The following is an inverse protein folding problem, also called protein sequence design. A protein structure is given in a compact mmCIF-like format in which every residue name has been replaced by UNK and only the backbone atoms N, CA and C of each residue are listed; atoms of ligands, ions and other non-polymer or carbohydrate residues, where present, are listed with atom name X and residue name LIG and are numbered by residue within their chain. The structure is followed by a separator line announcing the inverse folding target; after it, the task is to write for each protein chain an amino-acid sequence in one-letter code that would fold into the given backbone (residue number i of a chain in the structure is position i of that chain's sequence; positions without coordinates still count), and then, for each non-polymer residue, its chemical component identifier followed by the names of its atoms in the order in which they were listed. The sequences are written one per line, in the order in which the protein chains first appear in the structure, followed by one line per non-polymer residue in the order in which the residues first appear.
data_IF_049302099799
#
_entry.id   IF_049302099799
#
_cell.length_a   1.000
_cell.length_b   1.000
_cell.length_c   1.000
_cell.angle_alpha   90.00
_cell.angle_beta   90.00
_cell.angle_gamma   90.00
#
_symmetry.space_group_name_H-M   'P 1'
#
loop_
_entity.id
_entity.type
_entity.pdbx_description
1 polymer ?
#
# COMPACT_ATOMS: atom_id res chain seq x y z
N UNK A 1 -10.67 -12.97 14.70
CA UNK A 1 -9.07 -12.45 15.34
C UNK A 1 -8.47 -13.36 16.60
N UNK A 2 -8.97 -14.07 17.31
CA UNK A 2 -8.43 -14.34 18.48
C UNK A 2 -7.27 -15.45 18.61
N UNK A 3 -7.14 -15.99 17.03
CA UNK A 3 -6.35 -17.00 16.55
C UNK A 3 -4.41 -16.07 16.31
N UNK A 4 -4.54 -14.78 15.71
CA UNK A 4 -3.43 -13.97 15.17
C UNK A 4 -2.83 -14.06 16.55
N UNK A 5 -3.48 -13.53 17.65
CA UNK A 5 -2.63 -12.97 18.77
C UNK A 5 -1.37 -14.16 19.45
N UNK A 6 -1.69 -15.70 19.04
CA UNK A 6 -1.21 -16.59 19.55
C UNK A 6 -0.38 -16.97 18.88
N UNK A 7 -0.24 -15.81 17.46
CA UNK A 7 1.40 -15.96 16.49
C UNK A 7 2.68 -15.48 17.15
N UNK A 8 2.48 -14.76 17.71
CA UNK A 8 3.19 -13.76 18.26
C UNK A 8 3.29 -12.28 16.94
N UNK A 9 4.66 -11.66 17.38
CA UNK A 9 5.07 -10.46 16.23
C UNK A 9 6.24 -10.81 15.15
N UNK A 10 6.76 -12.00 15.29
CA UNK A 10 7.94 -12.24 14.38
C UNK A 10 7.61 -12.30 12.88
N UNK A 11 7.78 -11.44 11.79
CA UNK A 11 7.24 -11.11 10.60
C UNK A 11 7.54 -13.02 9.93
N UNK A 12 8.29 -13.46 10.33
CA UNK A 12 9.11 -14.64 9.04
C UNK A 12 8.41 -16.12 9.93
N UNK A 13 7.37 -16.37 11.55
CA UNK A 13 7.03 -17.04 12.56
C UNK A 13 5.20 -16.52 11.89
N UNK A 14 4.99 -15.19 11.43
CA UNK A 14 3.38 -15.39 11.53
C UNK A 14 3.23 -15.41 10.31
N UNK A 15 3.90 -15.16 9.11
CA UNK A 15 2.99 -15.20 7.82
C UNK A 15 2.39 -17.01 7.16
N UNK A 16 3.56 -18.03 7.26
CA UNK A 16 2.37 -18.70 7.28
C UNK A 16 1.47 -19.16 7.56
N UNK A 17 1.45 -19.29 9.07
CA UNK A 17 0.18 -19.37 9.97
C UNK A 17 -1.23 -18.56 9.37
N UNK A 18 -0.44 -17.41 9.16
CA UNK A 18 -1.65 -16.31 8.94
C UNK A 18 -2.30 -16.50 7.54
N UNK A 19 -1.17 -17.11 6.57
CA UNK A 19 -1.97 -16.97 5.12
C UNK A 19 -2.08 -18.55 5.36
N UNK A 20 -2.74 -19.59 5.86
CA UNK A 20 -3.22 -20.98 6.23
C UNK A 20 -4.55 -20.68 7.07
N UNK A 21 -4.99 -19.84 8.05
CA UNK A 21 -5.84 -19.34 8.79
C UNK A 21 -6.53 -18.38 7.60
N UNK A 22 -5.92 -17.30 6.42
CA UNK A 22 -7.27 -16.76 5.51
C UNK A 22 -7.33 -17.54 4.60
N UNK A 23 -6.56 -18.50 3.46
CA UNK A 23 -6.84 -19.73 3.05
C UNK A 23 -8.28 -20.11 3.30
N UNK A 24 -8.74 -20.10 4.73
CA UNK A 24 -9.69 -21.19 4.89
C UNK A 24 -10.66 -20.37 4.74
N UNK A 25 -10.44 -19.08 5.10
CA UNK A 25 -11.30 -18.18 5.58
C UNK A 25 -12.33 -17.54 3.38
N UNK A 26 -10.58 -17.61 3.39
CA UNK A 26 -11.53 -16.80 1.62
C UNK A 26 -12.27 -17.81 1.03
N UNK A 27 -11.58 -18.92 1.19
CA UNK A 27 -12.28 -20.12 0.36
C UNK A 27 -13.61 -20.07 0.29
N UNK A 28 -14.43 -19.30 1.87
CA UNK A 28 -15.68 -19.66 2.04
C UNK A 28 -16.54 -18.79 1.27
N UNK A 29 -15.79 -17.59 0.83
CA UNK A 29 -15.94 -16.36 0.30
C UNK A 29 -15.76 -16.65 -1.14
N UNK A 30 -15.05 -17.44 -1.72
CA UNK A 30 -14.54 -17.24 -2.99
C UNK A 30 -15.61 -16.70 -3.97
N UNK A 31 -17.15 -17.24 -4.14
CA UNK A 31 -17.87 -16.80 -4.91
C UNK A 31 -18.17 -15.61 -4.70
N UNK A 32 -18.72 -14.64 -3.67
CA UNK A 32 -18.60 -13.58 -3.16
C UNK A 32 -17.56 -12.66 -4.03
N UNK A 33 -16.09 -12.81 -3.82
CA UNK A 33 -15.03 -12.22 -3.91
C UNK A 33 -15.19 -12.05 -5.48
N UNK A 34 -15.07 -13.55 -6.19
CA UNK A 34 -14.83 -13.68 -7.90
C UNK A 34 -16.37 -13.24 -8.47
N UNK A 35 -17.33 -12.14 -8.21
CA UNK A 35 -18.42 -11.17 -8.69
C UNK A 35 -17.68 -10.14 -9.20
N UNK A 36 -16.55 -9.90 -8.76
CA UNK A 36 -16.44 -8.13 -9.43
C UNK A 36 -15.07 -8.68 -10.54
N UNK A 37 -15.52 -7.90 -11.35
CA UNK A 37 -14.85 -8.03 -12.80
C UNK A 37 -13.36 -7.74 -12.79
N UNK A 38 -12.29 -8.50 -12.88
CA UNK A 38 -11.06 -8.08 -13.25
C UNK A 38 -10.38 -7.68 -14.58
N UNK A 39 -9.60 -7.08 -15.15
CA UNK A 39 -9.03 -6.60 -16.23
C UNK A 39 -7.06 -6.44 -15.87
N UNK A 40 -7.11 -7.53 -16.40
CA UNK A 40 -5.22 -7.19 -16.24
C UNK A 40 -4.43 -6.47 -17.17
N UNK A 41 -3.71 -5.62 -17.13
CA UNK A 41 -3.26 -4.56 -17.73
C UNK A 41 -1.63 -4.35 -17.35
N UNK A 42 -1.21 -4.67 -18.51
CA UNK A 42 0.14 -3.92 -19.05
C UNK A 42 0.44 -2.20 -18.45
N UNK A 43 1.36 -1.83 -17.77
CA UNK A 43 1.96 -0.51 -17.56
C UNK A 43 3.01 -0.09 -17.76
N UNK A 44 3.86 -1.10 -18.34
CA UNK A 44 5.43 -1.05 -19.00
C UNK A 44 6.00 -2.25 -19.64
N UNK A 45 7.27 -2.45 -19.29
CA UNK A 45 8.02 -3.29 -20.60
C UNK A 45 8.57 -4.74 -19.99
N UNK A 46 8.84 -4.29 -18.64
CA UNK A 46 9.21 -5.12 -18.10
C UNK A 46 8.23 -6.36 -17.77
N UNK A 47 8.48 -8.04 -17.10
CA UNK A 47 7.43 -8.87 -17.39
C UNK A 47 6.77 -8.64 -15.89
N UNK A 48 7.32 -8.22 -14.87
CA UNK A 48 6.35 -7.90 -13.77
C UNK A 48 5.24 -6.47 -13.41
N UNK A 49 5.94 -5.71 -14.91
CA UNK A 49 5.36 -4.32 -15.02
C UNK A 49 3.70 -4.51 -15.53
N UNK A 50 2.51 -5.73 -14.61
CA UNK A 50 1.51 -5.92 -14.67
C UNK A 50 0.48 -5.40 -13.89
N UNK A 51 -0.80 -4.48 -13.76
CA UNK A 51 -1.49 -4.83 -12.83
C UNK A 51 -3.09 -5.27 -13.01
N UNK A 52 -3.90 -5.48 -11.99
CA UNK A 52 -5.03 -5.88 -12.25
C UNK A 52 -6.34 -4.88 -11.48
N UNK A 53 -7.15 -4.32 -12.79
CA UNK A 53 -8.25 -3.49 -12.60
C UNK A 53 -9.31 -4.26 -12.02
N UNK A 54 -9.44 -3.92 -10.19
CA UNK A 54 -10.96 -4.08 -10.49
C UNK A 54 -11.75 -3.55 -10.89
N UNK A 55 -13.09 -3.49 -11.00
CA UNK A 55 -14.14 -2.79 -10.77
C UNK A 55 -15.36 -3.51 -10.68
N UNK A 56 -16.53 -3.12 -9.64
CA UNK A 56 -17.97 -3.04 -9.52
C UNK A 56 -18.53 -3.71 -10.70
N UNK A 57 -19.45 -4.36 -10.35
CA UNK A 57 -20.37 -5.21 -11.92
C UNK A 57 -21.66 -4.46 -11.55
N UNK A 58 -21.88 -4.37 -10.08
CA UNK A 58 -23.65 -3.99 -9.56
C UNK A 58 -23.43 -1.90 -9.76
N UNK A 59 -24.53 -1.72 -9.77
CA UNK A 59 -24.63 -0.17 -9.99
C UNK A 59 -24.80 0.30 -8.63
N UNK A 60 -25.29 -0.72 -7.60
CA UNK A 60 -24.98 -0.28 -5.90
C UNK A 60 -23.79 0.20 -5.79
N UNK A 61 -23.91 1.94 -5.25
CA UNK A 61 -22.53 2.63 -4.84
C UNK A 61 -21.83 2.90 -5.81
N UNK A 62 -22.25 2.60 -7.00
CA UNK A 62 -20.90 3.32 -8.41
C UNK A 62 -21.22 5.04 -7.85
N UNK A 63 -19.90 5.30 -7.46
CA UNK A 63 -19.76 6.61 -7.64
C UNK A 63 -19.40 7.33 -8.83
N UNK A 64 -20.01 8.33 -9.38
CA UNK A 64 -19.14 9.08 -10.40
C UNK A 64 -18.74 10.58 -10.59
N UNK A 65 -17.62 10.82 -10.66
CA UNK A 65 -16.27 10.24 -11.18
C UNK A 65 -16.08 8.82 -9.70
N UNK A 66 -15.49 7.35 -10.20
CA UNK A 66 -15.58 6.17 -9.04
C UNK A 66 -14.27 7.20 -8.60
N UNK A 67 -13.42 7.09 -7.51
CA UNK A 67 -12.23 6.78 -6.98
C UNK A 67 -11.47 5.85 -7.22
N UNK A 68 -10.26 5.48 -7.82
CA UNK A 68 -8.85 5.02 -7.35
C UNK A 68 -8.19 4.76 -7.06
N UNK A 69 -8.56 3.19 -6.08
CA UNK A 69 -7.05 3.04 -5.11
C UNK A 69 -6.14 2.10 -5.39
N UNK A 70 -4.84 2.76 -5.77
CA UNK A 70 -3.80 1.94 -5.80
C UNK A 70 -3.38 1.03 -4.83
N UNK A 71 -3.37 -0.43 -4.78
CA UNK A 71 -2.77 -1.05 -3.59
C UNK A 71 -1.55 -1.72 -3.90
N UNK A 72 -0.47 -1.70 -3.05
CA UNK A 72 1.15 -2.33 -3.64
C UNK A 72 1.08 -3.02 -2.00
N UNK A 73 1.43 -4.63 -2.32
CA UNK A 73 1.81 -5.76 -1.45
C UNK A 73 2.92 -5.31 -1.14
N UNK A 74 3.15 -6.67 -0.13
CA UNK A 74 4.30 -6.71 0.73
C UNK A 74 5.38 -7.50 0.63
N UNK A 75 5.94 -8.08 1.47
CA UNK A 75 6.91 -8.92 0.90
C UNK A 75 8.48 -9.05 0.94
N UNK A 76 9.21 -7.88 1.87
CA UNK A 76 10.54 -7.80 2.20
C UNK A 76 11.38 -7.61 0.30
N UNK A 77 10.49 -7.09 -0.52
CA UNK A 77 11.23 -6.61 -1.73
C UNK A 77 11.79 -7.67 -2.47
N UNK A 78 11.57 -8.91 -2.00
CA UNK A 78 12.28 -9.79 -2.63
C UNK A 78 10.93 -11.03 -2.55
N UNK A 79 9.70 -11.14 -2.72
CA UNK A 79 8.50 -11.76 -2.37
C UNK A 79 7.63 -11.20 -2.86
N UNK A 80 6.23 -11.92 -3.13
CA UNK A 80 5.05 -11.21 -3.46
C UNK A 80 4.61 -10.83 -4.25
N UNK A 81 3.53 -11.10 -4.81
CA UNK A 81 2.80 -10.87 -6.63
C UNK A 81 1.31 -10.37 -6.20
N UNK A 82 0.61 -10.05 -7.59
CA UNK A 82 -0.84 -9.57 -7.55
C UNK A 82 -1.31 -10.71 -7.09
N UNK A 83 -0.97 -11.83 -7.68
CA UNK A 83 -1.70 -13.00 -7.35
C UNK A 83 -0.88 -13.85 -6.44
N UNK A 84 -1.29 -13.93 -5.35
CA UNK A 84 -0.59 -14.73 -4.16
C UNK A 84 -0.79 -16.17 -3.89
N UNK A 85 -0.33 -17.17 -4.48
CA UNK A 85 -0.54 -18.52 -5.12
C UNK A 85 -0.93 -19.10 -3.57
N UNK A 86 0.03 -18.41 -2.95
CA UNK A 86 -0.20 -19.29 -1.11
C UNK A 86 -1.41 -19.30 -0.66
N UNK A 87 -2.38 -18.32 -1.50
CA UNK A 87 -3.95 -18.82 -0.98
C UNK A 87 -4.64 -19.26 -2.03
N UNK A 88 -5.57 -20.33 -2.57
CA UNK A 88 -6.03 -20.94 -3.34
C UNK A 88 -6.88 -20.22 -4.01
N UNK A 89 -7.13 -20.35 -5.53
CA UNK A 89 -8.10 -20.07 -5.77
C UNK A 89 -8.18 -18.23 -6.33
N UNK A 90 -6.91 -17.58 -6.52
CA UNK A 90 -6.49 -16.17 -6.60
C UNK A 90 -7.30 -15.03 -5.84
N UNK A 91 -7.85 -15.53 -4.20
CA UNK A 91 -8.01 -14.97 -3.61
C UNK A 91 -7.24 -13.77 -2.85
N UNK A 92 -6.70 -13.79 -2.63
CA UNK A 92 -5.53 -12.96 -2.21
C UNK A 92 -5.13 -11.75 -2.72
N UNK A 93 -5.48 -10.04 -2.40
CA UNK A 93 -5.92 -9.33 -2.78
C UNK A 93 -7.21 -9.04 -3.89
N UNK A 94 -7.54 -10.00 -4.65
CA UNK A 94 -8.38 -10.56 -4.96
C UNK A 94 -10.00 -9.64 -4.35
N UNK A 95 -9.86 -10.25 -2.78
CA UNK A 95 -10.89 -9.68 -1.62
C UNK A 95 -10.98 -8.36 -1.54
N UNK A 96 -9.17 -7.71 -1.83
CA UNK A 96 -9.61 -6.26 -0.97
C UNK A 96 -10.49 -5.54 -2.27
N UNK A 97 -9.59 -5.78 -3.52
CA UNK A 97 -10.44 -5.39 -5.01
C UNK A 97 -11.97 -5.13 -4.97
N UNK A 98 -12.50 -6.47 -4.59
CA UNK A 98 -13.43 -6.80 -3.98
C UNK A 98 -14.60 -6.15 -3.33
N UNK A 99 -13.45 -5.93 -2.18
CA UNK A 99 -14.39 -5.35 -0.66
C UNK A 99 -14.14 -3.48 -1.05
N UNK A 100 -13.76 -2.99 -1.50
CA UNK A 100 -13.33 -1.54 -2.22
C UNK A 100 -14.15 -1.34 -3.47
N UNK A 101 -14.29 -1.86 -4.54
CA UNK A 101 -15.46 -2.22 -5.01
C UNK A 101 -16.82 -2.32 -4.99
N UNK A 102 -17.11 -3.44 -3.86
CA UNK A 102 -18.48 -3.10 -3.26
C UNK A 102 -19.13 -2.42 -2.32
N UNK A 103 -18.30 -1.69 -1.87
CA UNK A 103 -18.56 -1.31 -0.43
C UNK A 103 -18.53 0.47 -0.33
N UNK A 104 -17.24 0.96 -1.25
CA UNK A 104 -17.28 2.24 -1.37
C UNK A 104 -17.32 3.00 -2.66
N UNK A 105 -17.59 2.21 -4.22
CA UNK A 105 -17.72 2.25 -5.67
C UNK A 105 -16.17 2.18 -6.17
N UNK A 106 -14.76 2.09 -5.34
CA UNK A 106 -14.03 2.31 -5.90
C UNK A 106 -13.50 1.49 -7.00
N UNK A 107 -12.74 1.63 -8.13
CA UNK A 107 -12.20 0.74 -9.08
C UNK A 107 -10.62 0.93 -8.47
N UNK A 108 -10.34 -0.17 -7.85
CA UNK A 108 -9.01 -0.92 -7.25
C UNK A 108 -8.30 -1.51 -8.21
N UNK A 109 -6.66 -0.79 -7.90
CA UNK A 109 -5.76 -1.12 -8.78
C UNK A 109 -4.54 -2.24 -8.09
N UNK A 110 -4.60 -3.66 -7.82
CA UNK A 110 -3.59 -4.58 -7.77
C UNK A 110 -2.62 -4.48 -8.60
N UNK A 111 -0.94 -3.62 -8.24
CA UNK A 111 -0.34 -3.59 -9.44
C UNK A 111 1.07 -4.40 -8.75
N UNK A 112 1.55 -5.23 -9.66
CA UNK A 112 2.92 -6.24 -9.48
C UNK A 112 3.94 -4.95 -9.70
N UNK A 113 5.25 -5.22 -9.37
CA UNK A 113 6.61 -4.26 -9.19
C UNK A 113 7.41 -4.88 -9.35
N UNK A 114 8.51 -4.83 -9.48
CA UNK A 114 10.18 -5.51 -10.14
C UNK A 114 10.55 -6.03 -8.05
N UNK A 115 10.91 -6.90 -8.08
CA UNK A 115 11.61 -7.28 -7.00
C UNK A 115 13.24 -7.82 -7.16
N UNK A 116 14.06 -7.92 -6.34
CA UNK A 116 15.28 -8.14 -6.52
C UNK A 116 15.95 -8.94 -7.05
N UNK A 117 14.92 -10.40 -7.13
CA UNK A 117 15.39 -11.14 -7.99
C UNK A 117 15.34 -10.74 -9.61
N UNK A 118 14.52 -9.86 -9.99
CA UNK A 118 14.46 -9.17 -11.40
C UNK A 118 15.10 -7.79 -11.34
N UNK A 119 16.59 -7.37 -10.73
CA UNK A 119 17.43 -6.51 -10.66
C UNK A 119 16.59 -5.30 -10.27
N UNK A 120 16.10 -5.25 -9.62
CA UNK A 120 15.52 -3.87 -8.21
C UNK A 120 15.93 -3.84 -7.67
N UNK A 121 16.93 -2.40 -7.52
CA UNK A 121 17.25 -1.67 -6.44
C UNK A 121 16.11 -0.58 -6.23
N UNK A 122 16.60 0.41 -4.77
CA UNK A 122 16.20 1.28 -4.36
C UNK A 122 16.65 2.76 -5.76
N UNK A 123 15.45 2.96 -6.55
CA UNK A 123 13.93 3.61 -5.95
C UNK A 123 12.87 2.82 -6.95
N UNK A 124 13.85 1.84 -7.52
CA UNK A 124 12.83 1.08 -8.36
C UNK A 124 11.27 0.75 -8.26
N UNK A 125 10.94 -0.01 -6.90
CA UNK A 125 9.78 0.00 -6.46
C UNK A 125 8.88 1.70 -6.55
N UNK A 126 9.65 2.93 -6.49
CA UNK A 126 9.03 3.85 -6.36
C UNK A 126 8.35 4.36 -8.40
N UNK A 127 9.79 3.89 -8.87
CA UNK A 127 9.49 4.03 -10.83
C UNK A 127 8.54 2.92 -10.96
N UNK A 128 7.79 1.68 -10.53
CA UNK A 128 7.17 1.42 -10.79
C UNK A 128 5.67 1.44 -10.59
N UNK A 129 5.21 2.43 -9.40
CA UNK A 129 4.25 3.53 -8.72
C UNK A 129 4.22 4.49 -9.90
N UNK A 130 5.71 5.16 -10.25
CA UNK A 130 5.28 6.11 -11.11
C UNK A 130 4.97 5.92 -12.88
N UNK A 131 5.18 4.85 -12.86
CA UNK A 131 4.76 4.05 -14.48
C UNK A 131 2.71 3.78 -14.15
N UNK A 132 2.41 3.01 -12.94
CA UNK A 132 0.84 2.82 -12.49
C UNK A 132 0.40 4.31 -12.51
N UNK A 133 0.92 5.39 -12.31
CA UNK A 133 0.20 6.54 -11.90
C UNK A 133 -0.17 7.24 -13.59
N UNK A 134 1.13 7.16 -14.46
CA UNK A 134 1.61 7.28 -15.89
C UNK A 134 0.29 6.56 -16.51
N UNK A 135 0.01 5.07 -15.98
CA UNK A 135 -0.87 4.47 -16.81
C UNK A 135 -2.24 5.09 -16.49
N UNK A 136 -2.62 5.48 -15.06
CA UNK A 136 -3.56 5.94 -14.68
C UNK A 136 -4.16 7.62 -15.27
N UNK A 137 -3.48 8.09 -15.43
CA UNK A 137 -3.27 9.04 -15.94
C UNK A 137 -3.95 9.42 -17.91
N UNK A 138 -3.38 8.43 -18.44
CA UNK A 138 -3.65 8.24 -19.83
C UNK A 138 -5.05 7.32 -20.31
N UNK A 139 -5.41 6.83 -19.02
CA UNK A 139 -6.75 5.70 -18.86
C UNK A 139 -7.92 6.80 -18.67
N UNK A 140 -7.59 7.92 -17.94
CA UNK A 140 -8.50 8.57 -17.29
C UNK A 140 -8.59 10.03 -17.31
N UNK A 141 -7.69 10.42 -18.03
CA UNK A 141 -7.82 11.86 -18.80
C UNK A 141 -8.72 12.66 -18.85
N UNK A 142 -9.17 13.31 -18.41
CA UNK A 142 -10.20 14.34 -18.47
C UNK A 142 -11.61 13.53 -17.48
N UNK A 143 -11.40 12.60 -16.85
CA UNK A 143 -12.36 11.88 -15.57
C UNK A 143 -12.92 12.70 -14.32
N UNK A 144 -11.91 13.74 -13.86
CA UNK A 144 -12.21 14.18 -12.69
C UNK A 144 -11.65 13.12 -11.28
N UNK A 145 -11.15 12.10 -11.60
CA UNK A 145 -10.85 11.00 -10.82
C UNK A 145 -9.62 11.32 -9.44
N UNK A 146 -10.30 10.99 -8.21
CA UNK A 146 -9.29 10.84 -7.29
C UNK A 146 -8.44 10.09 -6.88
N UNK A 147 -7.35 9.84 -6.66
CA UNK A 147 -6.27 8.39 -6.87
C UNK A 147 -5.86 8.39 -4.88
N UNK A 148 -6.04 7.31 -4.48
CA UNK A 148 -5.36 7.18 -3.17
C UNK A 148 -4.77 5.90 -3.42
N UNK A 149 -3.34 5.69 -2.90
CA UNK A 149 -2.14 4.79 -2.64
C UNK A 149 -2.24 3.77 -1.56
N UNK A 150 -1.96 2.73 -1.24
CA UNK A 150 -2.46 2.50 -0.01
C UNK A 150 -1.17 0.84 -0.58
N UNK A 151 -0.22 1.46 0.17
CA UNK A 151 0.81 0.60 0.13
C UNK A 151 1.36 -0.46 1.65
N UNK A 152 1.32 -1.67 2.14
CA UNK A 152 1.69 -2.60 3.05
C UNK A 152 3.12 -2.93 2.73
N UNK A 153 3.48 -2.73 4.49
CA UNK A 153 4.85 -3.41 4.53
C UNK A 153 5.88 -2.80 3.58
N UNK A 154 7.01 -3.77 2.36
CA UNK A 154 7.28 -2.97 1.65
C UNK A 154 6.88 -2.21 0.05
N UNK A 155 5.73 -2.33 -0.22
CA UNK A 155 4.51 -1.60 -0.57
C UNK A 155 4.41 -0.36 -0.01
N UNK A 156 4.24 0.04 1.18
CA UNK A 156 4.41 1.22 2.16
C UNK A 156 5.69 1.75 1.75
N UNK A 157 6.79 1.40 1.88
CA UNK A 157 8.49 2.01 1.47
C UNK A 157 7.99 2.35 0.14
N UNK A 158 7.79 1.61 -0.69
CA UNK A 158 7.88 1.89 -2.43
C UNK A 158 6.89 3.40 -2.44
N UNK A 159 5.53 3.35 -1.50
CA UNK A 159 4.71 4.34 -1.75
C UNK A 159 5.63 5.89 -1.19
N UNK A 160 6.27 5.13 -0.20
CA UNK A 160 6.90 6.90 0.61
C UNK A 160 7.98 7.17 -0.51
N UNK A 161 8.48 6.14 -0.98
CA UNK A 161 10.22 6.23 -2.07
C UNK A 161 9.10 7.32 -3.32
N UNK A 162 8.02 6.93 -3.61
CA UNK A 162 7.77 7.43 -4.75
C UNK A 162 6.92 8.90 -4.54
N UNK A 163 6.53 8.69 -2.99
CA UNK A 163 6.04 10.27 -2.67
C UNK A 163 7.12 11.58 -2.14
N UNK A 164 8.33 10.82 -1.53
CA UNK A 164 8.93 11.81 -1.57
C UNK A 164 10.50 11.69 -1.90
N UNK A 165 11.08 10.72 -2.90
CA UNK A 165 12.48 11.43 -3.62
C UNK A 165 11.66 12.31 -5.21
N UNK A 166 12.98 12.98 -5.32
CA UNK A 166 13.26 14.17 -5.71
C UNK A 166 12.78 13.60 -7.33
N UNK A 167 13.13 12.25 -7.92
CA UNK A 167 12.75 11.66 -9.08
C UNK A 167 11.47 11.61 -9.61
N UNK A 168 10.56 11.53 -8.85
CA UNK A 168 9.13 11.81 -8.90
C UNK A 168 8.33 13.03 -8.55
N UNK A 169 9.16 13.45 -8.43
CA UNK A 169 8.80 15.52 -7.57
C UNK A 169 7.78 15.84 -9.13
N UNK A 170 8.05 15.99 -10.31
CA UNK A 170 7.43 16.72 -11.39
C UNK A 170 6.15 16.10 -11.39
N UNK A 171 6.27 14.40 -11.53
CA UNK A 171 4.39 13.96 -11.58
C UNK A 171 3.99 14.07 -10.21
N UNK A 172 4.46 13.89 -9.34
CA UNK A 172 3.54 14.15 -7.99
C UNK A 172 2.81 15.29 -8.02
N UNK A 173 3.37 16.37 -7.97
CA UNK A 173 3.05 18.08 -8.36
C UNK A 173 1.81 18.01 -8.97
N UNK A 174 2.19 16.99 -10.25
CA UNK A 174 0.98 17.46 -11.39
C UNK A 174 -0.18 17.10 -10.47
N UNK A 175 0.07 15.69 -10.40
CA UNK A 175 -1.47 15.05 -9.63
C UNK A 175 -1.64 15.39 -8.06
N UNK A 176 -1.20 15.93 -7.21
CA UNK A 176 -1.51 17.49 -6.74
C UNK A 176 -2.27 18.42 -7.09
N UNK A 177 -1.99 18.82 -7.92
CA UNK A 177 -2.50 20.04 -8.61
C UNK A 177 -3.91 19.34 -9.66
N UNK A 178 -4.32 17.87 -10.01
CA UNK A 178 -5.03 17.41 -10.38
C UNK A 178 -4.94 17.39 -11.96
N UNK A 179 -3.51 17.56 -12.34
CA UNK A 179 -3.34 17.57 -13.70
C UNK A 179 -4.04 16.24 -14.94
N UNK A 180 -4.48 16.99 -15.87
CA UNK A 180 -5.36 15.82 -16.81
C UNK A 180 -6.69 15.30 -16.13
N UNK A 181 -7.29 15.97 -14.70
CA UNK A 181 -8.60 15.27 -14.48
C UNK A 181 -8.31 14.49 -13.38
N UNK A 182 -6.75 13.81 -12.87
CA UNK A 182 -6.45 13.13 -12.08
C UNK A 182 -5.70 13.92 -10.97
N UNK A 183 -6.53 13.84 -10.15
CA UNK A 183 -6.14 13.97 -8.25
C UNK A 183 -5.20 13.23 -7.57
N UNK A 184 -3.83 13.25 -7.19
CA UNK A 184 -3.87 12.42 -5.96
C UNK A 184 -4.35 12.95 -4.49
N UNK A 185 -5.63 12.34 -3.77
CA UNK A 185 -5.96 12.72 -2.55
C UNK A 185 -5.52 12.21 -1.48
N UNK A 186 -4.89 10.82 -1.48
CA UNK A 186 -4.33 10.51 -0.22
C UNK A 186 -3.33 9.54 -0.31
N UNK A 187 -2.29 9.20 0.67
CA UNK A 187 -1.51 8.29 0.91
C UNK A 187 -1.60 7.25 1.50
N UNK A 188 -1.53 6.00 2.23
CA UNK A 188 -1.71 5.52 3.27
C UNK A 188 -0.49 4.17 3.33
N UNK A 189 0.33 4.03 4.41
CA UNK A 189 1.21 3.00 4.57
C UNK A 189 0.65 2.35 6.11
N UNK A 190 0.80 0.90 5.30
CA UNK A 190 0.18 0.27 6.53
C UNK A 190 1.19 -1.00 6.85
N UNK A 191 1.68 -1.11 8.36
CA UNK A 191 2.83 -1.41 8.75
C UNK A 191 3.81 -1.38 7.74
N UNK A 192 4.45 -0.28 7.50
CA UNK A 192 5.67 0.38 6.38
C UNK A 192 6.87 0.71 7.53
N UNK A 193 7.96 -0.22 7.28
CA UNK A 193 9.01 0.03 8.48
C UNK A 193 9.59 1.96 7.99
N UNK A 194 9.25 2.58 8.34
CA UNK A 194 10.26 4.08 8.30
C UNK A 194 11.99 4.31 8.55
N UNK A 195 12.45 3.50 9.55
CA UNK A 195 13.28 3.44 10.01
C UNK A 195 14.03 1.98 10.21
N UNK A 196 15.06 1.43 9.64
CA UNK A 196 15.74 0.19 10.10
C UNK A 196 16.77 0.65 11.76
N UNK A 197 17.44 1.75 12.12
CA UNK A 197 17.64 2.22 13.34
C UNK A 197 17.59 1.18 14.48
N UNK A 198 16.46 0.28 14.80
CA UNK A 198 15.66 -0.24 15.69
C UNK A 198 16.23 -1.94 15.36
N UNK A 199 15.82 -1.99 13.69
CA UNK A 199 15.68 -3.34 13.19
C UNK A 199 16.98 -3.68 13.82
N UNK A 200 17.06 -5.74 13.77
CA UNK A 200 17.91 -6.33 13.81
C UNK A 200 18.83 -6.49 12.86
N UNK A 201 20.65 -6.92 13.08
CA UNK A 201 21.45 -6.89 12.01
C UNK A 201 20.94 -8.37 10.86
N UNK A 202 20.38 -8.76 11.23
CA UNK A 202 19.86 -10.00 9.97
C UNK A 202 18.71 -8.99 9.34
N UNK A 203 17.98 -8.12 9.38
CA UNK A 203 16.75 -7.66 9.03
C UNK A 203 17.37 -7.01 7.75
N UNK A 204 18.34 -5.82 8.44
CA UNK A 204 19.20 -4.74 7.50
C UNK A 204 19.97 -5.48 6.58
N UNK A 205 20.40 -6.55 6.84
CA UNK A 205 21.00 -7.09 6.09
C UNK A 205 20.30 -7.42 4.76
N UNK A 206 18.89 -8.35 4.69
CA UNK A 206 18.22 -8.83 4.05
C UNK A 206 17.55 -7.58 3.14
N UNK A 207 17.18 -6.31 3.57
CA UNK A 207 16.64 -5.15 3.20
C UNK A 207 17.55 -4.25 2.64
N UNK A 208 18.97 -4.46 2.70
CA UNK A 208 19.64 -3.75 2.14
C UNK A 208 20.64 -4.62 0.21
N UNK A 209 19.68 -5.67 0.34
CA UNK A 209 19.75 -6.09 -1.19
C UNK A 209 19.00 -5.50 -2.25
N UNK A 210 17.52 -4.48 -1.90
CA UNK A 210 17.19 -3.53 -2.13
C UNK A 210 17.51 -2.32 -2.08
N UNK A 211 17.65 -1.90 -0.56
CA UNK A 211 17.95 -0.38 -0.08
C UNK A 211 19.31 0.30 0.06
N UNK A 212 19.93 -1.01 -0.68
CA UNK A 212 21.68 -0.81 -0.49
C UNK A 212 22.80 -0.54 0.45
N UNK A 213 23.69 -0.40 0.64
CA UNK A 213 24.46 -0.32 1.81
C UNK A 213 24.38 0.54 2.95
N UNK A 214 24.04 1.56 2.18
CA UNK A 214 23.23 3.04 3.16
C UNK A 214 21.77 3.05 3.25
N UNK A 215 21.25 1.67 3.91
CA UNK A 215 20.01 1.51 4.33
C UNK A 215 18.96 2.69 4.53
N UNK A 216 19.79 3.48 5.58
CA UNK A 216 19.07 4.58 6.12
C UNK A 216 18.28 5.60 5.84
N UNK A 217 19.95 6.31 4.70
CA UNK A 217 19.70 6.68 3.44
C UNK A 217 18.28 6.57 2.54
N UNK A 218 18.34 5.18 1.92
CA UNK A 218 17.12 4.42 1.23
C UNK A 218 16.09 4.18 2.08
N UNK A 219 15.74 4.51 3.44
CA UNK A 219 14.52 4.12 3.96
C UNK A 219 13.62 5.28 4.01
N UNK A 220 11.95 5.32 4.36
CA UNK A 220 11.03 6.06 4.00
C UNK A 220 11.72 7.46 5.01
N UNK A 221 12.38 7.59 5.80
CA UNK A 221 12.39 8.80 6.45
C UNK A 221 13.72 8.97 6.47
N UNK A 222 14.74 8.72 5.79
CA UNK A 222 15.58 9.09 5.14
C UNK A 222 15.06 9.92 3.31
N UNK A 223 13.63 9.39 2.74
CA UNK A 223 13.35 10.06 1.53
C UNK A 223 12.64 11.15 2.33
N UNK A 224 12.14 11.25 3.48
CA UNK A 224 11.20 12.30 3.91
C UNK A 224 12.45 13.29 4.60
N UNK A 225 13.55 13.25 4.75
CA UNK A 225 14.58 14.14 5.28
C UNK A 225 14.94 14.51 4.09
N UNK A 226 15.52 14.50 3.17
CA UNK A 226 16.30 14.92 2.07
C UNK A 226 14.73 15.97 1.21
N UNK A 227 13.69 15.03 0.85
CA UNK A 227 12.50 16.18 0.74
C UNK A 227 12.18 17.26 1.38
N UNK A 228 12.49 17.46 3.06
CA UNK A 228 12.63 18.45 3.64
C UNK A 228 13.79 19.29 3.41
N UNK A 229 14.64 18.85 3.61
CA UNK A 229 16.25 19.38 3.30
C UNK A 229 16.30 20.24 2.04
N UNK A 230 15.71 19.71 1.12
CA UNK A 230 15.68 20.11 -0.48
C UNK A 230 14.70 21.27 -0.22
N UNK A 231 13.63 21.58 0.63
CA UNK A 231 12.46 22.71 0.96
C UNK A 231 11.30 21.91 0.09
N UNK A 232 11.37 21.05 -0.37
CA UNK A 232 10.11 21.00 -0.99
C UNK A 232 9.27 20.38 -0.17
N UNK A 233 9.22 19.58 0.62
CA UNK A 233 8.27 19.17 1.74
C UNK A 233 7.45 20.62 2.66
N UNK A 234 8.55 21.90 2.44
CA UNK A 234 7.68 22.50 3.35
C UNK A 234 7.00 24.04 2.38
N UNK A 235 6.72 23.37 1.15
CA UNK A 235 5.79 24.44 0.53
C UNK A 235 4.68 24.11 0.46
N UNK A 236 4.18 23.21 0.80
CA UNK A 236 2.62 23.25 1.69
C UNK A 236 1.98 22.02 0.04
N UNK A 237 0.62 22.05 0.51
CA UNK A 237 -0.58 20.97 -0.69
C UNK A 237 -0.29 19.94 -0.88
N UNK A 238 0.89 19.30 0.00
CA UNK A 238 0.83 17.87 -0.10
C UNK A 238 -0.74 17.19 0.38
N UNK A 239 -0.70 15.98 -0.45
CA UNK A 239 -1.85 15.20 -0.05
C UNK A 239 -2.22 14.62 1.46
N UNK A 240 -3.55 14.02 1.78
CA UNK A 240 -3.41 13.23 3.16
C UNK A 240 -2.82 12.44 3.15
N UNK A 241 -1.80 12.34 4.21
CA UNK A 241 -1.23 10.57 4.59
C UNK A 241 -2.00 10.36 5.88
N UNK A 242 -2.19 8.99 5.80
CA UNK A 242 -2.34 8.46 7.07
C UNK A 242 -1.28 7.38 7.36
N UNK A 243 -0.62 7.11 8.41
CA UNK A 243 0.03 5.81 9.00
C UNK A 243 -1.00 4.96 9.53
N UNK A 244 -0.26 3.86 8.95
CA UNK A 244 -1.09 2.74 9.92
C UNK A 244 -0.42 1.38 10.28
N UNK A 245 -0.43 1.22 11.56
CA UNK A 245 0.17 -0.15 11.75
C UNK A 245 -0.92 -1.26 12.96
N UNK A 246 -0.25 -2.38 12.76
CA UNK A 246 -1.27 -3.30 13.27
C UNK A 246 -0.79 -3.55 14.58
N UNK A 247 -2.03 -3.97 15.66
CA UNK A 247 -2.02 -4.03 17.06
C UNK A 247 -0.41 -5.16 17.49
N UNK A 248 -0.54 -6.47 16.12
CA UNK A 248 0.79 -7.32 16.18
C UNK A 248 1.45 -7.17 15.28
N UNK A 249 2.02 -5.80 14.85
CA UNK A 249 3.47 -5.41 14.39
C UNK A 249 4.59 -5.74 15.01
N UNK A 250 5.54 -6.32 14.13
CA UNK A 250 7.24 -5.91 15.28
C UNK A 250 7.07 -4.70 15.78
N UNK A 251 8.37 -4.68 17.10
CA UNK A 251 8.40 -3.79 17.82
C UNK A 251 8.93 -2.80 16.99
N UNK A 252 10.27 -2.70 16.22
CA UNK A 252 11.00 -2.15 14.97
C UNK A 252 10.09 -1.39 14.14
N UNK A 253 9.13 -1.58 13.36
CA UNK A 253 7.86 -1.35 12.71
C UNK A 253 7.46 -0.11 13.66
N UNK A 254 6.56 -0.41 14.65
CA UNK A 254 5.85 -0.15 15.58
C UNK A 254 6.58 1.57 15.92
N UNK A 255 8.04 1.08 16.30
CA UNK A 255 8.84 2.39 17.02
C UNK A 255 9.35 3.69 15.89
N UNK A 256 9.22 3.17 14.41
CA UNK A 256 9.78 3.75 13.04
C UNK A 256 9.01 4.58 12.46
N UNK A 257 7.15 3.92 12.79
CA UNK A 257 6.11 4.79 12.65
C UNK A 257 6.42 5.91 13.50
N UNK A 258 6.07 6.10 14.53
CA UNK A 258 6.25 6.74 15.89
C UNK A 258 7.54 8.04 14.96
N UNK A 259 8.69 7.41 14.84
CA UNK A 259 9.90 8.99 14.67
C UNK A 259 9.45 9.54 13.72
N UNK A 260 8.82 8.80 12.42
CA UNK A 260 8.07 9.32 11.34
C UNK A 260 6.84 10.23 11.27
N UNK A 261 5.57 9.97 12.05
CA UNK A 261 4.84 10.90 12.79
C UNK A 261 5.71 11.96 13.20
N UNK A 262 6.59 11.87 14.10
CA UNK A 262 7.20 12.82 15.02
C UNK A 262 7.56 14.03 14.28
N UNK A 263 8.61 13.62 12.94
CA UNK A 263 8.87 14.20 12.11
C UNK A 263 7.83 15.31 11.08
N UNK A 264 6.96 14.07 9.93
CA UNK A 264 6.04 14.57 9.45
C UNK A 264 4.69 15.38 10.39
N UNK A 265 4.62 15.19 11.69
CA UNK A 265 3.98 16.52 11.97
C UNK A 265 4.36 17.94 12.63
N UNK A 266 5.78 18.10 12.79
CA UNK A 266 6.44 19.55 12.96
C UNK A 266 6.49 20.07 11.51
N UNK A 267 6.16 19.57 10.21
CA UNK A 267 6.11 20.27 8.83
C UNK A 267 4.36 20.78 8.97
N UNK A 268 4.38 22.29 9.49
CA UNK A 268 3.04 23.16 8.90
C UNK A 268 2.89 22.91 7.74
N UNK A 269 1.11 22.48 7.96
CA UNK A 269 0.60 22.14 6.45
C UNK A 269 0.32 20.74 6.18
N UNK A 270 1.22 19.69 6.38
CA UNK A 270 0.97 18.38 6.48
C UNK A 270 0.33 17.81 6.81
N UNK A 271 -1.30 17.18 6.48
CA UNK A 271 -2.20 16.57 7.29
C UNK A 271 -1.86 14.94 7.45
N UNK A 272 -1.34 15.02 8.77
CA UNK A 272 -1.05 13.35 8.80
C UNK A 272 -1.61 13.06 10.05
N UNK A 273 -2.23 11.54 9.58
CA UNK A 273 -3.44 11.25 10.47
C UNK A 273 -2.47 9.34 10.95
N UNK A 274 -2.97 8.90 11.97
CA UNK A 274 -2.74 7.96 12.48
C UNK A 274 -3.74 6.89 13.18
N UNK A 275 -3.63 5.67 12.91
CA UNK A 275 -4.52 5.01 13.39
C UNK A 275 -3.37 3.36 13.58
N UNK A 276 -3.77 2.28 14.44
CA UNK A 276 -3.41 1.37 14.96
C UNK A 276 -4.98 -0.02 14.92
N UNK A 277 -4.59 -0.66 14.24
CA UNK A 277 -5.37 -2.13 14.05
C UNK A 277 -5.52 -2.74 15.21
N UNK A 278 -6.03 -2.90 15.91
CA UNK A 278 -6.56 -3.83 17.10
C UNK A 278 -7.10 -5.42 16.44
N UNK A 279 -6.46 -6.24 16.90
CA UNK A 279 -6.30 -7.77 16.84
C UNK A 279 -5.76 -8.09 15.32
N UNK A 280 -4.88 -6.72 14.65
CA UNK A 280 -4.00 -7.61 13.41
C UNK A 280 -2.78 -7.51 13.68
N UNK A 281 -1.84 -8.49 13.61
CA UNK A 281 -0.72 -9.02 12.79
C UNK A 281 -0.07 -8.14 11.14
N UNK A 282 1.16 -8.00 11.10
CA UNK A 282 1.83 -7.36 9.90
C UNK A 282 0.93 -7.57 8.31
N UNK A 283 0.67 -8.78 8.45
CA UNK A 283 0.00 -9.37 7.04
C UNK A 283 -1.87 -9.64 6.84
N UNK A 284 -1.74 -9.45 7.82
CA UNK A 284 -3.63 -10.10 8.40
C UNK A 284 -4.36 -9.14 7.75
N UNK A 285 -4.24 -7.55 7.37
CA UNK A 285 -5.24 -6.64 7.39
C UNK A 285 -5.79 -6.58 5.56
N UNK A 286 -4.97 -7.07 4.74
CA UNK A 286 -5.12 -7.02 2.90
C UNK A 286 -6.01 -8.60 3.10
N UNK A 287 -6.06 -9.53 3.96
CA UNK A 287 -6.25 -10.81 3.59
C UNK A 287 -7.87 -10.78 4.70
N UNK A 288 -7.90 -9.85 5.37
CA UNK A 288 -9.20 -9.88 6.14
C UNK A 288 -10.51 -9.40 5.56
N UNK A 289 -10.15 -8.57 4.41
CA UNK A 289 -10.80 -8.30 3.63
C UNK A 289 -11.78 -8.84 3.16
N UNK A 290 -13.08 -9.22 3.00
CA UNK A 290 -14.13 -10.02 2.48
C UNK A 290 -14.26 -11.04 2.78
N UNK A 291 -13.59 -11.95 4.21
CA UNK A 291 -13.96 -12.58 4.98
C UNK A 291 -15.16 -12.49 5.51
N UNK A 292 -15.75 -11.98 5.28
CA UNK A 292 -17.91 -11.24 6.56
C UNK A 292 -17.32 -11.46 7.64
N UNK A 293 -16.18 -11.49 8.43
CA UNK A 293 -16.20 -11.39 9.75
C UNK A 293 -15.86 -9.80 9.96
N UNK A 294 -16.78 -9.03 10.91
CA UNK A 294 -17.11 -7.73 11.19
C UNK A 294 -15.99 -7.12 11.67
N UNK A 295 -15.42 -7.91 12.79
CA UNK A 295 -14.21 -7.01 13.49
C UNK A 295 -12.87 -6.81 12.66
N UNK A 296 -12.42 -7.73 12.19
CA UNK A 296 -11.65 -8.08 11.13
C UNK A 296 -11.27 -7.13 9.62
N UNK A 297 -12.44 -6.86 9.41
CA UNK A 297 -13.34 -5.92 8.03
C UNK A 297 -13.13 -4.47 8.50
N UNK A 298 -13.30 -4.20 9.58
CA UNK A 298 -13.16 -3.00 10.38
C UNK A 298 -12.54 -2.08 9.98
N UNK A 299 -11.02 -1.81 9.86
CA UNK A 299 -9.93 -1.24 9.16
C UNK A 299 -10.59 -0.76 7.71
N UNK A 300 -10.64 -1.64 6.89
CA UNK A 300 -11.22 -1.16 5.41
C UNK A 300 -12.10 -0.33 5.49
N UNK A 301 -13.19 -0.15 6.71
CA UNK A 301 -14.45 0.73 6.56
C UNK A 301 -13.83 1.45 6.92
N UNK A 302 -12.83 1.61 8.13
CA UNK A 302 -12.51 3.05 8.49
C UNK A 302 -11.22 3.72 7.26
N UNK A 303 -11.03 2.80 6.69
CA UNK A 303 -10.01 3.71 5.38
C UNK A 303 -10.71 3.54 4.11
N UNK A 304 -11.67 3.21 3.77
CA UNK A 304 -12.55 3.32 2.60
C UNK A 304 -13.20 4.89 3.60
N UNK A 305 -13.69 5.07 4.58
CA UNK A 305 -14.10 6.42 5.31
C UNK A 305 -13.53 7.75 4.76
N UNK A 306 -12.02 7.66 5.45
CA UNK A 306 -11.15 8.36 5.25
C UNK A 306 -10.60 8.80 3.84
N UNK A 307 -10.76 7.87 3.13
CA UNK A 307 -10.95 8.94 1.67
C UNK A 307 -11.93 9.18 0.79
N UNK A 308 -13.08 8.99 1.46
CA UNK A 308 -14.05 9.64 0.96
C UNK A 308 -14.23 10.78 1.66
N UNK A 309 -13.59 11.20 2.90
CA UNK A 309 -14.13 12.61 4.11
C UNK A 309 -13.26 13.63 3.00
#
# INVERSE_FOLDING_TARGET
MDRLPTLGRAIPVVVGPTYDIYAALLSKKAVDIKKTTVETHKYGLHPRQQLDLYKSTSNKGLRKPAPILVFLYGGGFVNGDRILNRIPGELAFANLGHFFCENFGFETIVMDYRLVGHGATFPSGGSDLEAVMQWIRKRYAGSGRKVFVLGNSAGGIHTCTWMFENDFRSSRRALIAGSDGIKLAGVITLGAAFTFRYSSRGLIDSVAQYLGSEVENASPLGSIERCRDSGELLKGGWPRMLVVDSEFDPEDILRSSQDALLKLRAVEGLQIEYQNLTGHNHISPPLALGTGITEEKSWGFAIGKWCMA
#
